data_IF_175056196571
#
_entry.id   IF_175056196571
#
_cell.length_a   1.000
_cell.length_b   1.000
_cell.length_c   1.000
_cell.angle_alpha   90.00
_cell.angle_beta   90.00
_cell.angle_gamma   90.00
#
_symmetry.space_group_name_H-M   'P 1'
#
loop_
_entity.id
_entity.type
_entity.pdbx_description
1 polymer ?
#
# COMPACT_ATOMS: atom_id res chain seq x y z
N UNK A 1 -17.45 24.80 -50.38
CA UNK A 1 -17.84 24.37 -48.99
C UNK A 1 -16.49 24.19 -48.57
N UNK A 2 -16.10 25.21 -47.37
CA UNK A 2 -15.02 25.53 -46.68
C UNK A 2 -15.46 24.44 -45.72
N UNK A 3 -14.43 23.65 -44.75
CA UNK A 3 -14.58 23.27 -43.90
C UNK A 3 -14.64 24.06 -42.34
N UNK A 4 -15.27 23.94 -41.37
CA UNK A 4 -15.71 24.36 -40.43
C UNK A 4 -14.92 23.99 -39.14
N UNK A 5 -13.15 24.19 -38.88
CA UNK A 5 -12.65 23.89 -38.25
C UNK A 5 -13.18 24.08 -36.87
N UNK A 6 -13.49 23.14 -35.68
CA UNK A 6 -13.97 23.66 -34.59
C UNK A 6 -12.27 24.20 -33.24
N UNK A 7 -12.97 25.54 -33.09
CA UNK A 7 -11.83 26.36 -32.45
C UNK A 7 -11.73 26.30 -31.07
N UNK A 8 -12.55 24.97 -30.43
CA UNK A 8 -12.78 24.86 -29.13
C UNK A 8 -11.36 24.45 -28.09
N UNK A 9 -10.10 23.90 -29.12
CA UNK A 9 -9.18 23.42 -28.51
C UNK A 9 -7.76 23.92 -28.23
N UNK A 10 -7.76 25.37 -28.98
CA UNK A 10 -6.47 25.98 -29.15
C UNK A 10 -6.94 27.11 -28.62
N UNK A 11 -5.44 27.29 -27.85
CA UNK A 11 -5.20 28.78 -27.36
C UNK A 11 -4.21 29.46 -28.15
N UNK A 12 -3.95 30.75 -27.68
CA UNK A 12 -2.96 32.05 -29.13
C UNK A 12 -1.79 32.18 -28.02
N UNK A 13 -0.91 31.93 -28.52
CA UNK A 13 0.45 31.89 -26.96
C UNK A 13 0.59 33.73 -27.13
N UNK A 14 1.67 34.49 -26.80
CA UNK A 14 2.19 35.45 -26.53
C UNK A 14 2.62 35.93 -27.89
N UNK A 15 3.23 35.12 -28.53
CA UNK A 15 3.99 35.10 -29.67
C UNK A 15 3.10 35.12 -31.40
N UNK A 16 1.99 34.93 -30.57
CA UNK A 16 0.88 35.05 -32.19
C UNK A 16 0.58 33.49 -32.41
N UNK A 17 1.07 32.48 -32.15
CA UNK A 17 1.22 31.28 -32.41
C UNK A 17 -0.02 30.70 -32.00
N UNK A 18 -0.53 29.71 -32.76
CA UNK A 18 -2.08 28.70 -32.85
C UNK A 18 -1.50 27.37 -31.81
N UNK A 19 -1.58 26.97 -31.00
CA UNK A 19 -0.95 25.40 -29.99
C UNK A 19 -2.66 25.13 -29.58
N UNK A 20 -2.36 23.65 -29.23
CA UNK A 20 -3.23 22.29 -28.68
C UNK A 20 -2.74 22.87 -27.42
N UNK A 21 -4.12 23.04 -26.76
CA UNK A 21 -4.68 23.44 -24.77
C UNK A 21 -3.73 22.28 -24.32
N UNK A 22 -3.06 21.11 -24.43
CA UNK A 22 -2.80 20.07 -23.59
C UNK A 22 -1.37 20.38 -23.13
N UNK A 23 -0.26 21.50 -24.02
CA UNK A 23 1.15 21.58 -23.63
C UNK A 23 0.60 22.85 -22.37
N UNK A 24 -0.11 23.40 -21.74
CA UNK A 24 -0.10 24.44 -20.54
C UNK A 24 0.13 23.85 -19.22
N UNK A 25 -0.26 22.75 -18.96
CA UNK A 25 0.27 22.15 -17.71
C UNK A 25 1.64 21.82 -17.55
N UNK A 26 2.28 21.74 -18.28
CA UNK A 26 4.36 21.42 -18.29
C UNK A 26 4.97 22.49 -17.58
N UNK A 27 4.28 23.93 -18.23
CA UNK A 27 4.92 24.96 -18.30
C UNK A 27 4.90 26.07 -16.61
N UNK A 28 3.68 25.40 -15.80
CA UNK A 28 3.82 25.92 -14.56
C UNK A 28 4.59 25.49 -13.41
N UNK A 29 5.32 24.05 -13.82
CA UNK A 29 6.90 23.59 -13.15
C UNK A 29 7.79 24.56 -13.28
N UNK A 30 8.44 25.25 -12.21
CA UNK A 30 9.25 25.94 -11.55
C UNK A 30 10.31 25.38 -12.23
N UNK A 31 10.88 25.74 -13.51
CA UNK A 31 12.63 25.10 -13.97
C UNK A 31 13.22 26.47 -13.28
N UNK A 32 13.16 26.30 -11.90
CA UNK A 32 14.41 26.76 -11.51
C UNK A 32 16.12 25.82 -11.43
N UNK A 33 17.22 26.41 -11.59
CA UNK A 33 18.40 25.62 -11.35
C UNK A 33 18.36 24.74 -10.64
N UNK A 34 18.10 23.52 -10.92
CA UNK A 34 18.57 22.01 -10.05
C UNK A 34 19.03 22.42 -8.97
N UNK A 35 19.15 22.46 -7.63
CA UNK A 35 20.31 22.79 -6.67
C UNK A 35 21.70 21.62 -6.72
N UNK A 36 23.03 21.92 -6.45
CA UNK A 36 23.73 20.57 -7.07
C UNK A 36 23.84 19.63 -6.57
N UNK A 37 23.13 19.68 -5.18
CA UNK A 37 23.00 18.54 -4.17
C UNK A 37 21.62 17.46 -4.12
N UNK A 38 20.63 17.89 -5.20
CA UNK A 38 19.09 17.27 -5.54
C UNK A 38 20.08 15.51 -5.92
N UNK A 39 19.11 14.92 -4.94
CA UNK A 39 19.72 13.15 -4.98
C UNK A 39 20.74 13.03 -4.32
N UNK A 40 21.73 13.73 -3.68
CA UNK A 40 23.02 13.78 -2.77
C UNK A 40 22.52 12.80 -1.48
N UNK A 41 22.63 11.56 -1.23
CA UNK A 41 22.69 11.54 0.12
C UNK A 41 24.17 11.44 0.56
N UNK A 42 24.81 12.78 1.14
CA UNK A 42 25.73 13.38 1.61
C UNK A 42 26.09 12.02 2.69
N UNK A 43 26.98 10.98 2.23
CA UNK A 43 27.57 10.09 3.31
C UNK A 43 28.59 10.60 3.53
N UNK A 44 28.57 11.64 4.65
CA UNK A 44 29.44 11.75 6.00
C UNK A 44 30.20 10.48 5.98
N UNK A 45 31.26 10.45 5.37
CA UNK A 45 32.76 9.64 5.86
C UNK A 45 32.75 9.78 7.24
N UNK A 46 32.26 8.96 8.42
CA UNK A 46 32.33 8.83 9.66
C UNK A 46 33.30 8.25 10.04
N UNK A 47 34.61 9.38 10.37
CA UNK A 47 35.85 8.99 11.41
C UNK A 47 35.21 9.12 12.14
N UNK A 48 35.30 7.64 12.71
CA UNK A 48 35.18 6.75 13.68
C UNK A 48 34.72 7.92 14.87
N UNK A 49 33.58 8.08 15.40
CA UNK A 49 33.13 8.13 16.84
C UNK A 49 31.52 8.18 17.01
N UNK A 50 31.22 7.21 18.16
CA UNK A 50 30.62 6.05 18.04
C UNK A 50 28.84 6.83 18.24
N UNK A 51 27.99 5.69 17.58
CA UNK A 51 26.22 5.73 17.63
C UNK A 51 25.82 6.42 18.82
N UNK A 52 25.45 7.51 19.41
CA UNK A 52 24.76 7.74 20.52
C UNK A 52 24.31 9.11 20.23
N UNK A 53 25.15 10.29 19.43
CA UNK A 53 24.64 11.70 19.95
C UNK A 53 23.72 11.50 18.38
N UNK A 54 23.86 11.38 17.22
CA UNK A 54 22.84 11.31 15.71
C UNK A 54 21.81 10.89 16.29
N UNK A 55 21.09 10.29 16.58
CA UNK A 55 20.29 9.50 16.80
C UNK A 55 19.07 10.02 18.10
N UNK A 56 19.37 11.13 18.31
CA UNK A 56 18.72 11.90 19.08
C UNK A 56 17.98 13.39 18.72
N UNK A 57 18.62 13.43 17.61
CA UNK A 57 18.02 14.96 16.96
C UNK A 57 17.22 14.78 15.65
N UNK A 58 16.30 13.46 15.10
CA UNK A 58 15.67 13.72 14.52
C UNK A 58 14.64 12.84 15.18
N UNK A 59 13.91 14.06 15.37
CA UNK A 59 12.29 13.52 15.37
C UNK A 59 11.31 14.22 16.12
N UNK A 60 11.82 15.22 16.93
CA UNK A 60 10.68 16.33 17.61
C UNK A 60 10.04 16.86 16.30
N UNK A 61 10.12 17.40 15.23
CA UNK A 61 9.62 18.12 14.32
C UNK A 61 9.13 16.94 13.41
N UNK A 62 9.23 15.45 13.56
CA UNK A 62 8.71 14.54 12.42
C UNK A 62 6.96 14.33 13.00
N UNK A 63 6.10 14.89 11.92
CA UNK A 63 4.33 15.12 12.17
C UNK A 63 4.32 13.18 11.31
N UNK A 64 5.21 12.72 11.62
CA UNK A 64 4.67 10.92 11.44
C UNK A 64 5.06 10.46 12.51
N UNK A 65 4.09 9.66 13.09
CA UNK A 65 3.72 8.70 14.22
C UNK A 65 3.99 7.58 14.32
N UNK A 66 4.14 6.40 12.99
CA UNK A 66 4.30 5.14 13.38
C UNK A 66 3.35 4.58 12.03
N UNK A 67 3.24 2.94 12.07
CA UNK A 67 2.96 2.43 10.79
C UNK A 67 1.54 1.91 11.49
N UNK A 68 0.38 2.32 11.52
CA UNK A 68 -0.46 1.85 12.02
C UNK A 68 -1.56 0.81 10.97
N UNK A 69 -1.56 -0.32 11.59
CA UNK A 69 -2.96 -0.94 10.81
C UNK A 69 -4.01 -0.89 11.37
N UNK A 70 -4.74 -1.68 10.31
CA UNK A 70 -6.17 -0.79 10.22
C UNK A 70 -7.30 -2.44 9.39
N UNK A 71 -7.49 -3.00 10.21
CA UNK A 71 -8.42 -4.08 9.69
C UNK A 71 -9.78 -4.54 9.94
N UNK A 72 -10.48 -4.33 8.92
CA UNK A 72 -11.71 -4.15 8.60
C UNK A 72 -11.78 -6.09 8.39
N UNK A 73 -12.37 -6.23 9.80
CA UNK A 73 -12.73 -7.79 10.18
C UNK A 73 -14.15 -8.70 9.88
N UNK A 74 -15.17 -7.68 9.89
CA UNK A 74 -16.63 -8.18 9.95
C UNK A 74 -17.63 -7.19 10.66
N UNK A 75 -18.56 -7.41 9.94
CA UNK A 75 -19.92 -7.13 10.05
C UNK A 75 -21.19 -7.91 10.38
N UNK A 76 -22.44 -7.06 11.23
CA UNK A 76 -23.51 -7.37 11.39
C UNK A 76 -24.39 -6.81 11.40
N UNK A 77 -25.19 -6.62 9.75
CA UNK A 77 -25.88 -5.80 9.51
C UNK A 77 -27.45 -6.42 10.08
N UNK A 78 -28.27 -5.31 9.80
CA UNK A 78 -29.79 -5.76 9.82
C UNK A 78 -30.87 -6.34 8.53
N UNK A 79 -30.25 -5.67 7.21
CA UNK A 79 -30.78 -6.05 6.32
C UNK A 79 -30.49 -7.14 5.77
N UNK A 80 -30.64 -7.72 4.89
CA UNK A 80 -30.58 -8.73 3.77
C UNK A 80 -30.75 -8.71 2.65
N UNK A 81 -31.20 -7.82 1.96
CA UNK A 81 -31.69 -7.36 0.59
C UNK A 81 -30.65 -7.55 0.01
N UNK A 82 -30.83 -8.10 -0.51
CA UNK A 82 -29.66 -7.93 -1.99
C UNK A 82 -30.30 -7.66 -3.32
N UNK A 83 -29.89 -7.33 -4.81
CA UNK A 83 -30.01 -6.87 -5.48
C UNK A 83 -31.39 -6.92 -6.50
N UNK A 84 -32.20 -8.44 -6.24
CA UNK A 84 -33.26 -8.85 -6.20
C UNK A 84 -34.25 -9.02 -5.17
N UNK A 85 -33.72 -8.99 -4.02
CA UNK A 85 -34.79 -9.25 -2.77
C UNK A 85 -34.80 -10.24 -1.92
N UNK A 86 -34.64 -11.22 -2.69
CA UNK A 86 -34.07 -13.02 -2.34
C UNK A 86 -32.58 -13.23 -2.93
N UNK A 87 -31.94 -13.05 -3.06
CA UNK A 87 -30.47 -12.73 -3.56
C UNK A 87 -29.61 -11.81 -1.61
N UNK A 88 -28.56 -12.89 -1.46
CA UNK A 88 -27.48 -12.52 -0.45
C UNK A 88 -27.15 -11.42 -1.19
N UNK A 89 -26.45 -10.07 0.06
CA UNK A 89 -25.78 -8.99 -0.13
C UNK A 89 -24.62 -9.57 -0.81
N UNK A 90 -23.65 -8.62 -1.47
CA UNK A 90 -21.92 -9.31 -1.25
C UNK A 90 -21.77 -7.49 -0.51
N UNK A 91 -21.34 -7.55 0.31
CA UNK A 91 -20.86 -6.30 0.76
C UNK A 91 -19.19 -6.00 0.76
N UNK A 92 -18.97 -4.86 0.51
CA UNK A 92 -17.58 -4.51 0.42
C UNK A 92 -17.30 -2.91 1.54
N UNK A 93 -16.41 -2.77 2.40
CA UNK A 93 -16.35 -1.54 2.76
C UNK A 93 -14.57 -1.04 2.17
N UNK A 94 -15.49 0.26 2.14
CA UNK A 94 -14.74 1.87 1.75
C UNK A 94 -14.46 2.49 2.79
N UNK A 95 -13.03 2.59 3.76
CA UNK A 95 -12.47 3.72 4.79
C UNK A 95 -11.70 4.59 4.25
N UNK A 96 -11.29 5.68 4.65
CA UNK A 96 -10.67 6.68 4.73
C UNK A 96 -10.07 7.23 5.42
N UNK A 97 -8.74 7.69 5.97
CA UNK A 97 -7.82 7.96 7.11
C UNK A 97 -7.10 8.96 6.38
N UNK A 98 -7.76 10.61 6.87
CA UNK A 98 -6.99 11.66 6.68
C UNK A 98 -7.15 11.59 4.78
N UNK A 99 -6.22 11.88 3.76
CA UNK A 99 -6.66 11.84 2.56
C UNK A 99 -6.15 10.14 1.54
N UNK A 100 -6.00 9.27 2.63
CA UNK A 100 -5.59 7.79 1.85
C UNK A 100 -7.21 7.41 1.88
N UNK A 101 -8.00 6.53 1.08
CA UNK A 101 -8.80 6.12 0.85
C UNK A 101 -8.50 4.13 0.34
N UNK A 102 -8.88 3.40 0.86
CA UNK A 102 -8.82 2.05 1.05
C UNK A 102 -10.02 1.18 0.64
N UNK A 103 -10.07 -0.05 0.12
CA UNK A 103 -11.41 -0.82 0.01
C UNK A 103 -10.54 -2.33 0.18
N UNK A 104 -11.99 -3.03 0.44
CA UNK A 104 -12.15 -4.29 1.10
C UNK A 104 -12.36 -5.21 -0.15
N UNK A 105 -12.13 -6.63 -0.37
CA UNK A 105 -12.29 -7.23 -0.97
C UNK A 105 -13.93 -7.36 -0.60
N UNK A 106 -14.69 -7.71 -1.98
CA UNK A 106 -16.23 -7.84 -1.79
C UNK A 106 -16.20 -9.44 -0.79
N UNK A 107 -16.97 -9.23 0.08
CA UNK A 107 -17.26 -10.61 0.81
C UNK A 107 -18.77 -11.28 -0.13
N UNK A 108 -18.02 -11.85 -1.44
CA UNK A 108 -19.26 -12.44 -1.93
C UNK A 108 -20.32 -13.65 -1.61
N UNK A 109 -21.57 -13.11 -1.31
CA UNK A 109 -22.74 -14.03 -0.58
C UNK A 109 -23.08 -13.71 0.55
N UNK A 110 -22.35 -12.27 1.42
CA UNK A 110 -21.67 -12.48 2.83
C UNK A 110 -23.13 -12.27 3.60
N UNK A 111 -24.29 -11.62 2.82
CA UNK A 111 -25.28 -11.70 3.30
C UNK A 111 -25.23 -10.38 4.55
N UNK A 112 -26.32 -10.71 5.46
CA UNK A 112 -25.86 -10.08 7.47
C UNK A 112 -24.81 -10.28 7.86
N UNK A 113 -23.88 -11.13 7.55
CA UNK A 113 -22.54 -11.80 8.12
C UNK A 113 -21.60 -11.62 7.55
N UNK A 114 -20.61 -10.79 6.85
CA UNK A 114 -19.68 -10.44 5.96
C UNK A 114 -18.73 -10.73 6.51
N UNK A 115 -17.67 -10.95 6.18
CA UNK A 115 -16.01 -11.39 6.67
C UNK A 115 -15.65 -11.05 5.88
N UNK A 116 -13.99 -10.28 5.74
CA UNK A 116 -12.79 -9.83 5.19
C UNK A 116 -11.83 -10.05 5.50
N UNK A 117 -11.37 -9.65 6.96
CA UNK A 117 -10.23 -9.95 7.68
C UNK A 117 -8.71 -9.62 6.73
N UNK A 118 -9.56 -7.92 6.40
CA UNK A 118 -8.64 -7.49 5.28
C UNK A 118 -7.68 -6.56 6.33
N UNK A 119 -6.48 -6.49 6.26
CA UNK A 119 -5.09 -5.69 6.79
C UNK A 119 -4.82 -4.58 6.35
N UNK A 120 -4.88 -3.17 6.28
CA UNK A 120 -4.36 -2.29 5.70
C UNK A 120 -3.02 -1.60 6.69
N UNK A 121 -1.45 -1.76 6.39
CA UNK A 121 -0.78 -0.89 7.02
C UNK A 121 -0.68 0.82 6.11
N UNK A 122 -0.61 1.57 7.10
CA UNK A 122 -0.78 3.20 6.75
C UNK A 122 0.08 3.97 7.27
N UNK A 123 0.81 4.80 7.02
CA UNK A 123 1.87 5.86 8.02
C UNK A 123 0.43 6.89 7.98
N UNK A 124 0.87 6.72 9.50
CA UNK A 124 0.40 7.54 10.50
C UNK A 124 0.81 8.97 10.69
N UNK A 125 0.15 9.90 10.26
CA UNK A 125 0.63 11.71 11.07
C UNK A 125 -0.09 12.12 12.03
N UNK A 126 0.70 13.04 12.73
CA UNK A 126 -0.20 13.99 13.40
C UNK A 126 -1.25 14.86 13.00
N UNK A 127 -2.34 14.65 13.45
CA UNK A 127 -3.84 15.37 12.96
C UNK A 127 -4.65 14.20 11.80
N UNK A 128 -4.04 13.22 11.72
CA UNK A 128 -5.10 11.95 11.82
C UNK A 128 -5.35 11.73 12.50
N UNK A 129 -6.47 11.83 12.96
CA UNK A 129 -7.60 11.17 14.38
C UNK A 129 -8.71 10.65 14.06
N UNK A 130 -9.37 10.69 12.69
CA UNK A 130 -10.12 10.06 12.68
C UNK A 130 -10.93 9.04 11.19
N UNK A 131 -11.03 7.65 11.33
CA UNK A 131 -11.03 7.00 9.79
C UNK A 131 -12.78 7.28 9.76
N UNK A 132 -13.15 7.75 8.27
CA UNK A 132 -14.65 7.53 8.12
C UNK A 132 -14.85 6.31 7.56
N UNK A 133 -15.71 5.07 7.53
CA UNK A 133 -16.21 4.11 6.78
C UNK A 133 -17.41 4.05 6.27
N UNK A 134 -17.43 3.41 5.16
CA UNK A 134 -18.75 3.42 4.64
C UNK A 134 -18.83 2.02 4.09
N UNK A 135 -19.91 1.13 4.08
CA UNK A 135 -20.51 -0.21 3.88
C UNK A 135 -21.19 -0.27 2.54
N UNK A 136 -20.57 -1.17 1.64
CA UNK A 136 -21.81 -0.57 0.33
C UNK A 136 -22.01 -2.25 -0.03
N UNK A 137 -22.89 -2.26 -0.87
CA UNK A 137 -23.80 -3.64 -1.87
C UNK A 137 -22.85 -3.66 -3.16
N UNK A 138 -21.80 -4.88 -3.37
CA UNK A 138 -21.28 -4.48 -4.73
C UNK A 138 -22.65 -5.31 -5.81
N UNK A 139 -22.89 -4.08 -7.00
CA UNK A 139 -24.07 -4.77 -8.20
C UNK A 139 -23.20 -4.97 -9.65
N UNK A 140 -23.50 -6.24 -10.16
CA UNK A 140 -23.11 -5.94 -11.48
C UNK A 140 -23.95 -5.27 -12.25
N UNK A 141 -25.05 -4.61 -12.34
CA UNK A 141 -25.61 -3.90 -13.53
C UNK A 141 -26.48 -2.40 -13.02
N UNK A 142 -25.94 -2.46 -11.92
CA UNK A 142 -26.36 -0.73 -11.31
C UNK A 142 -25.59 -0.09 -10.88
N UNK A 143 -25.14 0.75 -10.00
CA UNK A 143 -24.86 1.10 -9.01
C UNK A 143 -24.72 0.39 -7.48
N UNK A 144 -23.48 0.58 -6.95
CA UNK A 144 -23.57 -0.30 -5.99
C UNK A 144 -24.24 0.23 -4.65
N UNK A 145 -24.49 0.06 -3.99
CA UNK A 145 -26.02 0.05 -3.25
C UNK A 145 -25.11 0.78 -1.44
N UNK A 146 -25.58 1.49 -0.93
CA UNK A 146 -24.98 1.98 0.37
C UNK A 146 -25.30 1.24 1.10
N UNK A 147 -25.26 0.70 2.37
CA UNK A 147 -25.44 -0.22 3.31
C UNK A 147 -25.42 0.96 4.72
N UNK A 148 -24.67 0.99 5.01
CA UNK A 148 -24.21 2.25 6.09
C UNK A 148 -23.12 2.85 6.18
N UNK A 149 -23.06 4.01 7.24
CA UNK A 149 -21.33 4.77 7.45
C UNK A 149 -21.01 4.30 8.64
N UNK A 150 -20.01 4.97 8.82
CA UNK A 150 -19.54 5.36 10.82
C UNK A 150 -18.30 6.20 10.21
N UNK A 151 -18.22 6.81 11.53
CA UNK A 151 -16.47 7.53 11.92
C UNK A 151 -16.17 7.47 13.20
N UNK A 152 -15.19 6.92 13.25
CA UNK A 152 -14.43 6.41 14.32
C UNK A 152 -12.90 7.24 14.39
N UNK A 153 -13.43 7.25 15.67
CA UNK A 153 -11.96 8.46 16.41
C UNK A 153 -11.09 6.92 16.61
N UNK A 154 -9.20 7.71 16.15
CA UNK A 154 -8.16 6.33 16.41
C UNK A 154 -8.17 6.46 18.07
N UNK A 155 -8.30 5.50 18.53
CA UNK A 155 -8.19 5.82 20.34
C UNK A 155 -6.81 5.61 20.89
N UNK A 156 -6.64 6.29 20.99
CA UNK A 156 -5.28 6.69 22.44
C UNK A 156 -4.45 5.28 22.53
N UNK A 157 -5.27 3.90 22.88
CA UNK A 157 -4.98 2.91 23.59
C UNK A 157 -4.20 2.05 21.78
N UNK A 158 -4.88 2.31 20.88
CA UNK A 158 -4.25 1.87 19.45
C UNK A 158 -3.19 2.84 19.04
N UNK A 159 -2.78 4.54 18.89
CA UNK A 159 -1.58 4.93 19.14
C UNK A 159 -0.61 4.93 20.09
N UNK A 160 -0.81 4.30 21.29
CA UNK A 160 0.23 3.57 22.56
C UNK A 160 0.16 2.55 21.92
N UNK A 161 0.29 1.80 20.77
CA UNK A 161 0.83 0.31 20.71
C UNK A 161 0.15 -0.56 21.65
N UNK A 162 -0.81 -0.30 21.76
CA UNK A 162 -2.06 -1.24 22.10
C UNK A 162 -2.97 -1.66 20.65
N UNK A 163 -3.42 -3.46 20.79
CA UNK A 163 -4.22 -3.55 20.04
C UNK A 163 -5.64 -3.11 20.35
N UNK A 164 -6.94 -1.99 20.03
CA UNK A 164 -7.78 -1.64 20.45
C UNK A 164 -8.78 -2.28 19.25
N UNK A 165 -9.94 -3.44 19.59
CA UNK A 165 -10.68 -3.62 18.69
C UNK A 165 -11.98 -3.88 19.27
N UNK A 166 -12.73 -3.33 18.12
CA UNK A 166 -13.99 -2.80 18.62
C UNK A 166 -15.04 -2.74 17.78
N UNK A 167 -16.65 -3.18 18.17
CA UNK A 167 -17.58 -3.17 17.43
C UNK A 167 -17.70 -1.37 17.26
N UNK A 168 -18.41 -0.53 16.00
CA UNK A 168 -18.89 0.52 15.75
C UNK A 168 -20.31 0.09 15.02
N UNK A 169 -20.94 1.00 15.44
CA UNK A 169 -22.40 1.15 15.09
C UNK A 169 -22.46 2.01 13.73
N UNK A 170 -23.12 1.18 12.06
CA UNK A 170 -22.95 1.61 11.38
C UNK A 170 -24.70 2.72 11.31
N UNK A 171 -24.43 3.99 10.54
CA UNK A 171 -25.91 4.36 10.23
C UNK A 171 -25.77 4.67 9.01
N UNK A 172 -27.01 4.77 8.95
CA UNK A 172 -28.02 5.68 7.56
C UNK A 172 -27.65 6.46 7.50
N UNK A 173 -28.06 6.69 5.86
CA UNK A 173 -27.68 8.31 5.01
C UNK A 173 -29.39 9.01 4.79
N UNK A 174 -29.10 10.13 4.57
CA UNK A 174 -30.62 10.86 4.08
C UNK A 174 -31.72 10.43 4.43
N UNK A 175 -32.66 9.47 4.21
CA UNK A 175 -33.54 9.05 4.65
C UNK A 175 -33.56 8.87 6.17
N UNK A 176 -32.78 7.65 6.17
CA UNK A 176 -32.63 7.21 7.35
C UNK A 176 -31.06 6.89 8.43
N UNK A 177 -31.10 8.67 8.12
CA UNK A 177 -29.67 9.21 8.77
C UNK A 177 -29.09 8.81 10.20
N UNK A 178 -30.27 8.08 11.37
CA UNK A 178 -30.21 8.15 12.08
C UNK A 178 -30.53 6.43 12.56
N UNK A 179 -31.04 5.49 11.72
CA UNK A 179 -31.25 4.45 11.78
C UNK A 179 -30.16 3.63 12.06
N UNK A 180 -30.26 2.90 13.02
CA UNK A 180 -28.89 1.72 13.20
C UNK A 180 -29.36 0.41 11.88
N UNK A 181 -28.26 0.06 10.92
CA UNK A 181 -27.95 -0.66 10.06
C UNK A 181 -27.22 -1.75 10.48
N UNK A 182 -26.43 -1.99 11.45
CA UNK A 182 -25.73 -2.62 11.80
C UNK A 182 -24.45 -2.25 12.72
N UNK A 183 -23.70 -3.51 13.06
CA UNK A 183 -22.19 -3.17 13.22
C UNK A 183 -20.79 -3.77 12.60
N UNK A 184 -19.83 -2.89 12.49
CA UNK A 184 -18.58 -3.45 11.85
C UNK A 184 -17.68 -3.34 12.70
N UNK A 185 -16.59 -4.43 12.81
CA UNK A 185 -15.60 -5.04 13.89
C UNK A 185 -14.19 -4.28 12.87
N UNK A 186 -13.65 -2.99 13.81
CA UNK A 186 -12.49 -2.54 13.48
C UNK A 186 -11.48 -2.78 14.38
N UNK A 187 -10.07 -3.34 13.79
CA UNK A 187 -9.06 -3.96 14.68
C UNK A 187 -7.84 -2.59 14.75
N UNK A 188 -6.95 -1.98 15.27
CA UNK A 188 -6.66 -0.90 15.56
C UNK A 188 -5.06 -1.30 15.75
N UNK A 189 -3.96 -0.69 15.30
CA UNK A 189 -2.52 -1.00 16.40
C UNK A 189 -1.93 0.35 15.90
N UNK A 190 -0.76 0.70 16.51
CA UNK A 190 0.23 1.81 16.06
C UNK A 190 1.72 0.63 16.22
N UNK A 191 2.44 0.72 15.09
CA UNK A 191 3.45 0.02 15.43
C UNK A 191 4.58 1.49 15.36
N UNK A 192 5.36 1.58 16.32
CA UNK A 192 6.44 2.74 16.08
C UNK A 192 7.56 2.09 15.19
N UNK A 193 7.94 2.94 14.71
CA UNK A 193 9.26 2.72 13.65
C UNK A 193 10.22 1.80 14.79
N UNK A 194 10.36 0.96 14.70
CA UNK A 194 11.40 0.22 14.75
C UNK A 194 12.45 0.08 14.12
N UNK A 195 13.35 0.48 14.09
CA UNK A 195 14.50 0.46 12.77
C UNK A 195 15.24 -0.80 12.89
N UNK A 196 14.71 -1.11 11.35
CA UNK A 196 15.38 -2.69 10.66
C UNK A 196 16.62 -2.86 10.93
N UNK A 197 17.04 -2.29 12.12
CA UNK A 197 18.83 -2.44 11.87
C UNK A 197 18.46 -4.25 12.79
N UNK A 198 19.48 -4.95 11.46
CA UNK A 198 19.56 -6.03 11.52
C UNK A 198 20.20 -6.19 13.54
N UNK A 199 20.10 -6.85 13.97
CA UNK A 199 21.03 -7.08 15.70
C UNK A 199 22.25 -7.31 14.93
N UNK A 200 23.47 -6.68 14.85
CA UNK A 200 24.84 -6.56 14.95
C UNK A 200 25.30 -8.14 15.61
N UNK A 201 25.04 -8.45 14.44
CA UNK A 201 25.86 -9.99 14.71
C UNK A 201 27.52 -9.62 15.35
N UNK A 202 27.58 -9.17 16.85
CA UNK A 202 28.90 -9.44 17.38
C UNK A 202 29.61 -10.47 17.17
N UNK A 203 30.09 -10.31 15.84
CA UNK A 203 31.83 -11.21 15.60
C UNK A 203 32.24 -10.78 16.63
N UNK A 204 32.60 -12.27 17.38
CA UNK A 204 33.71 -12.14 18.26
C UNK A 204 35.02 -12.19 17.67
N UNK A 205 35.70 -11.24 17.80
CA UNK A 205 37.37 -10.60 17.03
C UNK A 205 38.14 -12.19 17.64
N UNK A 206 38.28 -11.73 16.31
CA UNK A 206 39.54 -13.09 16.16
C UNK A 206 40.75 -12.48 17.10
N UNK A 207 40.88 -13.56 18.04
CA UNK A 207 42.28 -13.45 18.45
C UNK A 207 43.63 -13.47 18.04
N UNK A 208 44.27 -12.35 17.60
CA UNK A 208 45.67 -11.56 16.95
C UNK A 208 46.49 -12.95 17.23
N UNK A 209 47.32 -13.86 16.88
CA UNK A 209 48.36 -14.61 16.80
C UNK A 209 49.53 -14.55 15.35
N UNK A 210 50.36 -13.75 15.44
CA UNK A 210 50.99 -13.64 14.46
C UNK A 210 51.66 -14.86 13.92
N UNK A 211 51.50 -14.99 12.35
CA UNK A 211 53.42 -15.65 11.51
C UNK A 211 52.88 -15.73 10.57
N UNK A 212 53.94 -14.75 9.52
CA UNK A 212 54.31 -15.84 7.98
C UNK A 212 53.47 -15.41 6.66
N UNK A 213 53.82 -14.50 5.96
CA UNK A 213 54.25 -15.45 4.76
C UNK A 213 53.15 -15.39 3.46
N UNK A 214 53.39 -14.05 2.86
CA UNK A 214 53.73 -14.09 1.35
C UNK A 214 52.70 -14.51 0.25
N UNK A 215 51.29 -14.02 -0.10
CA UNK A 215 51.35 -13.90 -1.87
C UNK A 215 50.67 -13.23 -2.59
N UNK A 216 50.98 -13.32 -3.74
CA UNK A 216 49.89 -11.87 -4.90
C UNK A 216 48.63 -12.36 -5.53
N UNK A 217 48.30 -11.38 -5.48
CA UNK A 217 47.48 -11.61 -6.84
C UNK A 217 46.03 -12.28 -6.13
N UNK A 218 44.39 -11.69 -6.90
CA UNK A 218 44.07 -11.13 -8.17
C UNK A 218 42.58 -9.88 -7.65
N UNK A 219 42.27 -8.66 -7.96
CA UNK A 219 41.00 -8.51 -7.91
C UNK A 219 40.10 -9.16 -8.63
N UNK A 220 39.08 -10.00 -7.98
CA UNK A 220 37.86 -9.76 -8.53
C UNK A 220 36.82 -8.88 -8.32
N UNK A 221 35.70 -8.12 -9.23
CA UNK A 221 34.79 -7.54 -8.02
C UNK A 221 33.59 -8.51 -8.62
N UNK A 222 32.69 -9.12 -7.53
CA UNK A 222 31.65 -9.36 -7.49
C UNK A 222 30.50 -8.92 -7.19
N UNK A 223 30.16 -8.93 -8.56
CA UNK A 223 28.54 -8.67 -8.60
C UNK A 223 27.88 -9.06 -7.30
N UNK A 224 27.31 -9.06 -6.46
CA UNK A 224 26.16 -9.87 -5.79
C UNK A 224 24.90 -10.28 -7.07
N UNK A 225 25.24 -10.76 -7.31
CA UNK A 225 23.40 -11.90 -7.65
C UNK A 225 22.95 -12.23 -6.71
N UNK A 226 21.55 -11.55 -6.35
CA UNK A 226 20.65 -11.66 -5.84
C UNK A 226 20.42 -13.44 -5.87
N UNK A 227 20.87 -14.76 -5.32
CA UNK A 227 20.42 -15.86 -5.10
C UNK A 227 19.41 -15.96 -5.32
N UNK A 228 18.51 -16.53 -5.90
CA UNK A 228 16.84 -17.44 -6.36
C UNK A 228 16.55 -17.70 -5.01
N UNK A 229 15.15 -17.05 -4.22
CA UNK A 229 14.64 -17.68 -3.76
C UNK A 229 13.92 -18.89 -3.49
N UNK A 230 13.64 -19.66 -4.70
CA UNK A 230 12.39 -20.37 -5.19
C UNK A 230 13.79 -21.27 -6.72
N UNK A 231 13.20 -22.31 -6.53
CA UNK A 231 13.73 -23.46 -6.98
C UNK A 231 13.13 -23.53 -8.42
N UNK A 232 13.95 -24.05 -9.54
CA UNK A 232 13.71 -24.15 -10.81
C UNK A 232 12.39 -25.37 -11.01
N UNK A 233 12.32 -26.25 -9.80
CA UNK A 233 11.28 -26.83 -10.02
C UNK A 233 9.85 -25.92 -9.90
N UNK A 234 10.16 -24.62 -8.69
CA UNK A 234 8.80 -24.43 -8.54
C UNK A 234 8.28 -23.25 -9.79
N UNK A 235 9.31 -22.87 -10.93
CA UNK A 235 9.17 -22.35 -11.97
C UNK A 235 8.13 -23.23 -12.92
N UNK A 236 8.88 -24.43 -13.46
CA UNK A 236 8.34 -25.92 -14.04
C UNK A 236 6.62 -25.90 -13.34
N UNK A 237 6.80 -25.98 -12.00
CA UNK A 237 5.22 -26.18 -11.62
C UNK A 237 4.04 -25.17 -12.32
N UNK A 238 4.78 -23.94 -12.08
CA UNK A 238 3.81 -22.84 -12.21
C UNK A 238 3.52 -23.09 -14.25
N UNK A 239 4.84 -23.30 -14.58
CA UNK A 239 4.43 -23.62 -16.15
C UNK A 239 4.20 -24.62 -16.54
N UNK A 240 3.45 -26.08 -16.24
CA UNK A 240 2.63 -27.04 -16.08
C UNK A 240 1.23 -26.44 -15.46
N UNK A 241 1.21 -25.56 -14.80
CA UNK A 241 -0.25 -25.49 -14.13
C UNK A 241 -1.10 -24.52 -15.42
N UNK A 242 -0.32 -23.45 -15.95
CA UNK A 242 -0.33 -22.34 -16.97
C UNK A 242 0.22 -22.37 -18.17
N UNK A 243 -0.22 -23.50 -19.20
CA UNK A 243 0.27 -23.52 -20.55
C UNK A 243 0.21 -22.22 -21.55
N UNK A 244 1.32 -21.68 -21.52
CA UNK A 244 0.97 -20.40 -22.36
C UNK A 244 1.57 -19.28 -21.61
N UNK A 245 1.53 -19.06 -20.72
CA UNK A 245 2.69 -17.77 -19.82
C UNK A 245 3.98 -17.86 -20.31
N UNK A 246 4.39 -16.58 -20.59
CA UNK A 246 6.02 -16.79 -21.06
C UNK A 246 6.46 -16.80 -19.47
N UNK A 247 7.48 -17.78 -19.81
CA UNK A 247 8.46 -18.70 -18.25
C UNK A 247 9.43 -17.09 -17.78
N UNK A 248 9.38 -16.06 -18.14
CA UNK A 248 10.46 -14.90 -17.49
C UNK A 248 9.17 -14.00 -16.90
N UNK A 249 8.30 -14.13 -17.32
CA UNK A 249 7.16 -13.44 -16.66
C UNK A 249 6.58 -14.04 -15.55
N UNK A 250 6.67 -15.34 -15.29
CA UNK A 250 6.84 -16.33 -13.85
C UNK A 250 7.88 -15.86 -13.24
N UNK A 251 8.88 -15.96 -13.83
CA UNK A 251 10.51 -15.30 -12.99
C UNK A 251 9.77 -14.04 -12.29
N UNK A 252 9.48 -13.10 -13.24
CA UNK A 252 9.19 -11.40 -12.53
C UNK A 252 8.15 -11.84 -11.31
N UNK A 253 7.49 -12.14 -11.75
CA UNK A 253 5.82 -12.62 -10.65
C UNK A 253 6.83 -13.43 -9.50
N UNK A 254 7.49 -14.33 -9.41
CA UNK A 254 8.34 -15.24 -8.30
C UNK A 254 9.11 -14.18 -7.45
N UNK A 255 10.44 -13.26 -8.32
CA UNK A 255 10.87 -12.45 -7.58
C UNK A 255 10.01 -11.27 -7.04
N UNK A 256 8.91 -10.59 -7.80
CA UNK A 256 8.46 -9.77 -7.09
C UNK A 256 7.49 -10.35 -5.62
N UNK A 257 7.04 -11.66 -5.58
CA UNK A 257 6.01 -12.24 -4.50
C UNK A 257 7.24 -12.94 -3.42
N UNK A 258 8.78 -12.51 -3.82
CA UNK A 258 9.67 -13.05 -2.92
C UNK A 258 9.85 -14.58 -3.15
N UNK A 259 9.24 -15.20 -3.78
CA UNK A 259 9.12 -16.44 -4.31
C UNK A 259 8.38 -17.73 -3.75
N UNK A 260 6.99 -16.55 -3.63
CA UNK A 260 5.98 -17.29 -2.93
C UNK A 260 5.08 -17.74 -4.40
N UNK A 261 5.36 -19.33 -4.46
CA UNK A 261 4.88 -19.80 -5.38
C UNK A 261 3.04 -19.30 -5.44
N UNK A 262 3.00 -19.75 -4.12
CA UNK A 262 0.86 -19.62 -4.49
C UNK A 262 0.29 -18.23 -4.42
N UNK A 263 1.20 -17.14 -3.92
CA UNK A 263 0.83 -15.99 -4.42
C UNK A 263 0.71 -15.92 -6.05
N UNK A 264 1.98 -15.99 -6.91
CA UNK A 264 1.81 -16.17 -8.13
C UNK A 264 1.22 -17.24 -8.66
N UNK A 265 0.37 -18.12 -8.39
CA UNK A 265 0.15 -19.03 -9.09
C UNK A 265 -2.04 -18.30 -8.82
N UNK A 266 -2.00 -18.06 -7.44
CA UNK A 266 -3.22 -17.05 -7.19
C UNK A 266 -3.20 -15.99 -7.80
N UNK A 267 -2.50 -15.03 -8.23
CA UNK A 267 -2.20 -14.00 -9.17
C UNK A 267 -2.56 -13.98 -10.50
N UNK A 268 -1.91 -15.18 -11.09
CA UNK A 268 -2.32 -15.71 -12.40
C UNK A 268 -3.66 -16.07 -12.76
N UNK A 269 -4.73 -16.75 -11.71
CA UNK A 269 -5.99 -17.16 -11.87
C UNK A 269 -7.24 -16.38 -11.60
N UNK A 270 -6.15 -14.93 -10.79
CA UNK A 270 -7.51 -13.59 -10.66
C UNK A 270 -7.02 -13.09 -11.98
N UNK A 271 -6.29 -13.19 -12.36
CA UNK A 271 -5.78 -11.52 -13.74
C UNK A 271 -6.18 -12.72 -15.03
N UNK A 272 -6.55 -13.74 -15.34
CA UNK A 272 -6.91 -14.79 -16.83
C UNK A 272 -6.10 -14.26 -17.67
N UNK A 273 -4.84 -14.22 -17.25
CA UNK A 273 -3.36 -14.13 -18.31
C UNK A 273 -3.53 -15.32 -19.26
N UNK A 274 -4.22 -15.37 -20.10
CA UNK A 274 -4.45 -15.94 -21.30
C UNK A 274 -3.04 -16.05 -22.55
#
# INVERSE_FOLDING_TARGET
>A
MASVVDSSNYTKSLNGNIVPKFNEYRSRVMLGDLPSDFLRIQLVESQIYGPSIFQQELDENSNFLGYFTVTIAEAKLIKNSGPLGFLRMDPYVRFQIGHISHETPTASGGGKNPQWNASYRIDLFKGMDRIHIELFDQRSFTEDSFIGECDVEIPHEAIDGRTHQHWYPLMGRETNENENQGDILVIMSLSPMISDNPPAIENPSPLNSSTGSSSTSSQSNSIIESTPIYSSDDIRTIEEMFPGINRQIIIDLMDKHGGNKDMVVNYLLQNNIS
#
